data_IF_199790957764
#
_entry.id   IF_199790957764
#
_cell.length_a   1.000
_cell.length_b   1.000
_cell.length_c   1.000
_cell.angle_alpha   90.00
_cell.angle_beta   90.00
_cell.angle_gamma   90.00
#
_symmetry.space_group_name_H-M   'P 1'
#
loop_
_entity.id
_entity.type
_entity.pdbx_description
1 polymer ?
#
# COMPACT_ATOMS: atom_id res chain seq x y z
N UNK A 1 -5.69 -13.40 -2.93
CA UNK A 1 -4.90 -14.48 -2.82
C UNK A 1 -4.49 -13.58 -4.81
N UNK A 2 -2.75 -13.27 -4.80
CA UNK A 2 -2.37 -12.97 -6.13
C UNK A 2 -1.68 -14.48 -7.02
N UNK A 3 -2.53 -14.69 -7.83
CA UNK A 3 -1.93 -15.45 -8.70
C UNK A 3 -1.12 -15.33 -10.21
N UNK A 4 -0.07 -15.34 -10.00
CA UNK A 4 0.37 -15.28 -11.56
C UNK A 4 -0.05 -16.61 -12.82
N UNK A 5 -0.26 -16.16 -13.54
CA UNK A 5 -0.07 -17.29 -14.52
C UNK A 5 0.54 -16.50 -15.81
N UNK A 6 1.21 -17.36 -16.12
CA UNK A 6 2.53 -17.50 -17.04
C UNK A 6 2.31 -16.61 -18.23
N UNK A 7 3.28 -15.28 -18.52
CA UNK A 7 3.57 -14.66 -19.73
C UNK A 7 2.46 -14.53 -20.94
N UNK A 8 1.59 -13.96 -20.84
CA UNK A 8 0.62 -13.57 -21.65
C UNK A 8 -0.26 -12.42 -21.03
N UNK A 9 -0.35 -11.29 -21.67
CA UNK A 9 -0.82 -9.86 -21.21
C UNK A 9 -2.02 -10.14 -20.83
N UNK A 10 -2.62 -10.84 -19.78
CA UNK A 10 -4.46 -11.17 -19.41
C UNK A 10 -4.19 -10.53 -18.49
N UNK A 11 -5.77 -9.98 -18.01
CA UNK A 11 -5.86 -9.29 -16.98
C UNK A 11 -5.55 -10.25 -15.53
N UNK A 12 -4.88 -9.79 -14.42
CA UNK A 12 -4.54 -10.62 -13.62
C UNK A 12 -5.83 -10.83 -12.58
N UNK A 13 -6.86 -12.16 -12.72
CA UNK A 13 -7.64 -12.36 -12.02
C UNK A 13 -7.95 -12.26 -10.60
N UNK A 14 -8.58 -11.28 -10.06
CA UNK A 14 -8.42 -11.10 -8.34
C UNK A 14 -9.39 -11.60 -7.68
N UNK A 15 -9.37 -12.62 -7.22
CA UNK A 15 -10.61 -13.37 -6.14
C UNK A 15 -10.70 -12.96 -5.04
N UNK A 16 -11.16 -12.48 -4.42
CA UNK A 16 -11.69 -12.62 -2.57
C UNK A 16 -11.64 -13.91 -2.48
N UNK A 17 -11.52 -13.99 -0.96
CA UNK A 17 -11.02 -14.90 -0.30
C UNK A 17 -12.06 -14.66 1.03
N UNK A 18 -12.84 -14.62 1.34
CA UNK A 18 -13.88 -14.53 2.67
C UNK A 18 -15.08 -13.72 2.44
N UNK A 19 -15.30 -13.08 3.14
CA UNK A 19 -16.40 -12.20 3.12
C UNK A 19 -16.29 -10.80 3.22
N UNK A 20 -16.07 -9.95 2.47
CA UNK A 20 -16.30 -8.17 2.70
C UNK A 20 -17.25 -7.66 2.36
N UNK A 21 -18.24 -8.20 2.04
CA UNK A 21 -19.66 -7.80 1.75
C UNK A 21 -20.10 -6.84 3.29
N UNK A 22 -20.45 -5.06 2.97
CA UNK A 22 -20.66 -4.27 4.04
C UNK A 22 -19.57 -4.04 5.12
N UNK A 23 -18.41 -4.01 4.67
CA UNK A 23 -17.05 -4.31 5.45
C UNK A 23 -16.29 -2.97 5.60
N UNK A 24 -15.15 -2.17 5.92
CA UNK A 24 -14.29 -1.96 5.59
C UNK A 24 -13.24 -2.27 5.42
N UNK A 25 -12.53 -2.11 4.46
CA UNK A 25 -10.97 -3.22 3.76
C UNK A 25 -10.30 -2.01 3.89
N UNK A 26 -9.04 -2.62 4.65
CA UNK A 26 -7.86 -2.43 4.48
C UNK A 26 -6.66 -3.19 3.47
N UNK A 27 -6.48 -2.55 2.04
CA UNK A 27 -5.89 -2.74 1.17
C UNK A 27 -4.17 -2.42 1.89
N UNK A 28 -3.37 -3.72 1.67
CA UNK A 28 -1.72 -3.84 2.15
C UNK A 28 -0.78 -4.44 1.44
N UNK A 29 -0.19 -2.94 0.76
CA UNK A 29 0.90 -4.17 -0.34
C UNK A 29 2.12 -3.59 -0.09
N UNK A 30 3.46 -4.06 -0.29
CA UNK A 30 4.49 -3.58 -0.33
C UNK A 30 5.25 -2.55 -1.32
N UNK A 31 4.53 -2.57 -2.42
CA UNK A 31 4.88 -1.22 -3.50
C UNK A 31 3.86 -0.82 -4.32
N UNK A 32 3.54 0.11 -4.63
CA UNK A 32 2.77 0.87 -5.54
C UNK A 32 3.83 1.64 -6.41
N UNK A 33 3.59 1.33 -7.92
CA UNK A 33 4.05 1.65 -8.98
C UNK A 33 2.90 2.76 -9.51
N UNK A 34 2.46 2.20 -10.35
CA UNK A 34 1.89 2.54 -11.42
C UNK A 34 0.18 2.65 -10.85
N UNK A 35 0.17 1.81 -9.91
CA UNK A 35 -1.33 1.84 -9.65
C UNK A 35 -2.36 1.24 -9.68
N UNK A 36 -2.24 -0.17 -11.02
CA UNK A 36 -3.21 -0.54 -11.66
C UNK A 36 -3.50 -1.84 -11.03
N UNK A 37 -2.63 -2.70 -10.35
CA UNK A 37 -3.11 -3.68 -9.29
C UNK A 37 -3.99 -3.12 -8.68
N UNK A 38 -3.75 -2.09 -7.26
CA UNK A 38 -4.47 -1.37 -6.53
C UNK A 38 -6.13 -0.79 -7.34
N UNK A 39 -5.88 -0.32 -8.72
CA UNK A 39 -7.54 0.05 -9.32
C UNK A 39 -8.04 -1.55 -9.69
N UNK A 40 -7.57 -2.46 -9.79
CA UNK A 40 -8.24 -3.38 -10.44
C UNK A 40 -8.57 -4.08 -8.87
N UNK A 41 -7.83 -3.79 -7.71
CA UNK A 41 -8.12 -5.16 -6.21
C UNK A 41 -9.52 -4.14 -6.04
N UNK A 42 -9.68 -2.91 -6.22
CA UNK A 42 -10.37 -2.07 -5.37
C UNK A 42 -11.83 -2.04 -6.21
N UNK A 43 -11.70 -2.39 -7.38
CA UNK A 43 -13.14 -2.50 -8.30
C UNK A 43 -13.56 -3.97 -7.88
N UNK A 44 -12.92 -4.84 -8.08
CA UNK A 44 -13.30 -6.49 -7.26
C UNK A 44 -13.72 -5.93 -6.21
N UNK A 45 -13.19 -5.04 -4.99
CA UNK A 45 -14.10 -5.41 -3.29
C UNK A 45 -14.88 -4.52 -3.37
N UNK A 46 -15.28 -3.70 -4.29
CA UNK A 46 -16.51 -3.09 -4.76
C UNK A 46 -17.22 -4.07 -5.35
N UNK A 47 -17.41 -4.58 -6.30
CA UNK A 47 -18.36 -5.85 -6.68
C UNK A 47 -18.34 -6.62 -5.81
N UNK A 48 -17.84 -6.48 -4.66
CA UNK A 48 -18.10 -7.68 -3.46
C UNK A 48 -19.33 -7.17 -2.59
N UNK A 49 -19.16 -5.58 -3.06
CA UNK A 49 -19.43 -5.04 -1.82
C UNK A 49 -19.22 -4.54 -0.52
N UNK A 50 -17.76 -4.34 -0.62
CA UNK A 50 -17.00 -3.73 0.39
C UNK A 50 -18.07 -2.52 0.53
N UNK A 51 -17.77 -1.59 1.62
CA UNK A 51 -17.73 -0.36 2.26
C UNK A 51 -17.01 0.35 1.99
N UNK A 52 -16.05 0.82 2.97
CA UNK A 52 -15.01 1.58 3.00
C UNK A 52 -13.42 1.12 2.81
N UNK A 53 -12.97 2.16 1.64
CA UNK A 53 -11.96 1.28 1.56
C UNK A 53 -10.22 1.57 1.82
N UNK A 54 -9.41 1.39 2.49
CA UNK A 54 -8.05 2.38 3.04
C UNK A 54 -7.09 1.04 2.19
N UNK A 55 -6.23 2.04 1.69
CA UNK A 55 -5.00 1.63 0.98
C UNK A 55 -3.43 1.88 1.85
N UNK A 56 -2.97 0.99 2.24
CA UNK A 56 -1.58 1.11 2.82
C UNK A 56 -0.14 0.21 2.49
N UNK A 57 0.65 0.58 1.97
CA UNK A 57 2.21 0.09 1.44
C UNK A 57 3.29 1.13 1.82
N UNK A 58 4.04 0.21 1.56
CA UNK A 58 5.26 0.70 2.16
C UNK A 58 5.82 1.67 1.22
N UNK A 59 6.45 0.98 0.13
CA UNK A 59 7.37 1.24 -1.17
C UNK A 59 6.00 2.37 -2.38
N UNK A 60 6.57 3.61 -2.22
CA UNK A 60 5.49 4.75 -3.37
C UNK A 60 5.89 5.18 -4.35
N UNK A 61 6.45 4.13 -5.61
CA UNK A 61 7.00 5.08 -6.95
C UNK A 61 5.83 6.13 -7.19
N UNK A 62 5.33 6.56 -7.02
CA UNK A 62 3.86 7.52 -7.57
C UNK A 62 4.97 8.33 -8.42
N UNK A 63 4.55 8.28 -9.46
CA UNK A 63 4.21 9.15 -11.21
C UNK A 63 3.16 10.63 -10.37
N UNK A 64 2.72 11.20 -11.27
CA UNK A 64 1.84 12.03 -11.56
C UNK A 64 0.37 11.45 -11.84
N UNK A 65 0.60 10.58 -12.80
CA UNK A 65 -0.47 9.94 -13.20
C UNK A 65 -0.89 8.51 -12.23
N UNK A 66 0.17 7.76 -11.84
CA UNK A 66 -0.42 6.97 -10.53
C UNK A 66 -1.15 7.81 -8.98
N UNK A 67 -1.00 8.85 -8.73
CA UNK A 67 -1.16 9.55 -8.02
C UNK A 67 -2.97 9.92 -8.84
N UNK A 68 -3.03 10.87 -9.36
CA UNK A 68 -4.56 11.03 -10.68
C UNK A 68 -5.05 9.44 -10.04
N UNK A 69 -4.73 8.59 -10.40
CA UNK A 69 -5.37 7.29 -10.75
C UNK A 69 -5.67 6.83 -9.03
N UNK A 70 -5.21 7.22 -8.31
CA UNK A 70 -5.38 6.43 -6.68
C UNK A 70 -6.34 7.44 -6.08
N UNK A 71 -6.46 8.83 -6.61
CA UNK A 71 -7.31 9.67 -6.13
C UNK A 71 -8.80 9.97 -7.07
N UNK A 72 -8.62 8.92 -7.84
CA UNK A 72 -9.50 8.61 -8.76
C UNK A 72 -10.54 7.66 -8.06
N UNK A 73 -9.76 7.00 -7.25
CA UNK A 73 -10.68 5.51 -6.64
C UNK A 73 -11.54 5.61 -5.29
N UNK A 74 -11.45 7.11 -4.95
CA UNK A 74 -12.64 7.30 -3.52
C UNK A 74 -12.51 6.14 -2.68
N UNK A 75 -10.87 5.98 -2.51
CA UNK A 75 -10.26 5.77 -1.00
C UNK A 75 -10.55 6.58 -0.05
N UNK A 76 -10.68 6.06 1.03
CA UNK A 76 -10.67 6.51 2.47
C UNK A 76 -9.65 7.41 3.04
N UNK A 77 -8.53 6.78 2.75
CA UNK A 77 -7.35 7.35 3.07
C UNK A 77 -6.07 6.17 2.56
N UNK A 78 -5.07 6.68 2.21
CA UNK A 78 -3.88 6.43 1.62
C UNK A 78 -2.81 6.25 2.95
N UNK A 79 -2.30 5.34 2.69
CA UNK A 79 -1.43 5.40 3.79
C UNK A 79 0.00 4.75 3.14
N UNK A 80 1.09 5.30 3.12
CA UNK A 80 2.63 4.81 3.40
C UNK A 80 3.91 5.38 3.46
N UNK A 81 4.91 4.89 3.18
CA UNK A 81 6.43 5.54 3.70
C UNK A 81 6.56 6.47 3.48
N UNK A 82 7.81 7.20 3.81
CA UNK A 82 8.89 7.78 2.85
C UNK A 82 9.73 7.51 2.78
N UNK A 83 10.06 5.99 2.05
CA UNK A 83 10.98 5.09 1.80
C UNK A 83 11.53 5.96 0.56
N UNK A 84 10.70 6.03 -0.50
CA UNK A 84 10.57 6.88 -1.95
C UNK A 84 10.06 7.81 -1.24
N UNK A 85 10.65 9.06 -1.42
CA UNK A 85 10.21 10.53 -1.62
C UNK A 85 9.03 10.77 -2.79
N UNK A 86 8.04 11.74 -1.85
CA UNK A 86 6.90 11.67 -3.12
C UNK A 86 6.99 13.73 -2.98
N UNK A 87 6.92 14.34 -3.75
CA UNK A 87 6.99 15.57 -4.37
C UNK A 87 5.85 16.10 -3.35
N UNK A 88 5.70 17.18 -2.64
CA UNK A 88 4.52 17.62 -1.89
C UNK A 88 3.54 18.54 -2.85
N UNK A 89 3.40 18.70 -3.91
CA UNK A 89 2.69 18.88 -5.43
C UNK A 89 1.78 17.69 -5.35
N UNK A 90 2.79 16.60 -5.29
CA UNK A 90 1.94 15.22 -5.76
C UNK A 90 0.97 14.56 -4.80
N UNK A 91 0.83 15.17 -3.20
CA UNK A 91 0.00 14.69 -2.19
C UNK A 91 -1.02 14.60 -2.44
N UNK A 92 -1.72 13.72 -2.33
CA UNK A 92 -3.38 14.55 -2.45
C UNK A 92 -4.21 14.33 -0.95
N UNK A 93 -5.30 15.19 -1.28
CA UNK A 93 -5.77 15.40 0.52
C UNK A 93 -6.41 14.19 1.63
N UNK A 94 -6.43 12.73 0.64
CA UNK A 94 -6.47 11.47 1.72
C UNK A 94 -4.89 10.71 1.73
N UNK A 95 -3.82 11.51 1.60
CA UNK A 95 -2.81 10.62 1.88
C UNK A 95 -2.21 11.03 2.93
N UNK A 96 -1.79 10.21 3.39
CA UNK A 96 -0.76 10.30 5.47
C UNK A 96 0.73 9.75 4.53
N UNK A 97 1.63 10.23 5.13
CA UNK A 97 2.81 10.03 4.80
C UNK A 97 3.13 9.55 6.06
N UNK A 98 3.77 8.13 6.29
CA UNK A 98 4.46 7.89 7.74
C UNK A 98 6.24 7.62 7.66
N UNK A 99 6.64 8.71 8.31
CA UNK A 99 8.42 8.53 8.52
C UNK A 99 9.00 6.85 8.77
N UNK A 100 9.50 6.62 8.15
CA UNK A 100 10.68 4.90 8.43
C UNK A 100 11.67 5.83 9.56
N UNK A 101 12.32 6.94 9.67
CA UNK A 101 13.65 7.76 10.29
C UNK A 101 13.57 7.40 11.16
N UNK A 102 12.84 6.83 12.37
CA UNK A 102 12.79 6.27 13.81
C UNK A 102 12.92 5.03 14.10
N UNK A 103 12.69 4.23 13.27
CA UNK A 103 12.40 2.63 12.55
C UNK A 103 14.15 3.10 12.33
N UNK A 104 14.83 3.23 11.75
CA UNK A 104 16.15 3.35 11.42
C UNK A 104 17.25 3.62 12.02
N UNK A 105 16.80 4.60 12.81
CA UNK A 105 17.74 4.82 13.83
C UNK A 105 17.81 4.29 15.00
N UNK A 106 16.47 3.69 15.37
CA UNK A 106 16.71 2.37 16.26
C UNK A 106 17.59 1.62 15.78
N UNK A 107 17.50 1.08 15.12
CA UNK A 107 18.18 0.32 14.42
C UNK A 107 19.81 0.28 13.95
N UNK A 108 20.05 1.43 13.92
CA UNK A 108 21.58 2.00 13.63
C UNK A 108 21.70 1.73 15.29
N UNK A 109 21.27 2.66 16.16
CA UNK A 109 21.71 2.97 17.30
C UNK A 109 22.18 1.63 18.10
N UNK A 110 21.09 0.20 17.90
CA UNK A 110 21.11 -1.11 18.22
C UNK A 110 22.35 -1.70 17.37
N UNK A 111 22.64 -1.55 16.50
CA UNK A 111 23.66 -2.04 15.87
C UNK A 111 25.14 -1.60 16.35
N UNK A 112 25.11 -0.57 16.60
CA UNK A 112 26.05 0.69 16.99
C UNK A 112 26.44 -0.07 18.64
N UNK A 113 25.61 -0.58 20.10
CA UNK A 113 25.81 -0.82 20.71
C UNK A 113 25.62 -2.64 21.21
N UNK A 114 25.77 -2.76 19.80
CA UNK A 114 25.24 -4.40 19.69
C UNK A 114 24.52 -5.42 20.43
N UNK A 115 23.29 -4.56 20.50
CA UNK A 115 22.10 -4.89 20.91
C UNK A 115 21.19 -5.69 20.08
N UNK A 116 20.57 -6.40 20.22
CA UNK A 116 19.35 -7.24 19.68
C UNK A 116 18.76 -6.19 18.53
N UNK A 117 18.69 -6.66 17.36
CA UNK A 117 17.55 -5.72 16.11
C UNK A 117 16.18 -6.68 16.30
N UNK A 118 16.10 -8.19 16.19
CA UNK A 118 15.61 -8.99 16.39
C UNK A 118 14.27 -8.24 17.16
N UNK A 119 14.34 -8.10 18.48
CA UNK A 119 13.26 -7.53 19.65
C UNK A 119 12.69 -6.63 18.95
N UNK A 120 12.89 -5.76 18.01
CA UNK A 120 12.36 -4.53 17.66
C UNK A 120 11.15 -5.50 16.73
N UNK A 121 10.79 -6.69 16.14
CA UNK A 121 10.17 -7.01 15.51
C UNK A 121 9.47 -8.37 16.49
N UNK A 122 9.64 -8.48 17.76
CA UNK A 122 8.97 -9.45 18.37
C UNK A 122 9.83 -10.86 18.44
N UNK A 123 10.83 -11.10 17.82
CA UNK A 123 11.59 -12.23 17.51
C UNK A 123 12.58 -12.79 18.43
#
# INVERSE_FOLDING_TARGET
>A
EKRRVDNAERPEVLSVIGQVKGRNVLLVDDEVNTGGSVVNAVRVLREEGARDIYLAFTHGFLTEQSCKRLGALGLEEIIFTNTVPLPPERVLPNMTVLSVGPLLAEVIRRAHLGQSVGELFNE
#
